data_IF_560398603548
#
_entry.id   IF_560398603548
#
_cell.length_a   1.000
_cell.length_b   1.000
_cell.length_c   1.000
_cell.angle_alpha   90.00
_cell.angle_beta   90.00
_cell.angle_gamma   90.00
#
_symmetry.space_group_name_H-M   'P 1'
#
loop_
_entity.id
_entity.type
_entity.pdbx_description
1 polymer ?
#
# COMPACT_ATOMS: atom_id res chain seq x y z
N UNK A 1 -17.17 38.00 7.54
CA UNK A 1 -15.86 37.19 6.44
C UNK A 1 -15.78 35.81 6.67
N UNK A 2 -15.63 35.20 8.03
CA UNK A 2 -14.54 34.32 8.12
C UNK A 2 -14.88 33.09 8.15
N UNK A 3 -16.52 32.79 7.59
CA UNK A 3 -17.01 31.67 7.46
C UNK A 3 -16.65 31.09 5.51
N UNK A 4 -17.04 32.13 4.91
CA UNK A 4 -16.37 31.56 3.81
C UNK A 4 -15.36 31.10 2.58
N UNK A 5 -13.99 32.05 3.93
CA UNK A 5 -12.48 31.65 3.46
C UNK A 5 -12.60 30.26 4.39
N UNK A 6 -13.57 29.61 5.44
CA UNK A 6 -12.84 28.12 6.21
C UNK A 6 -13.91 27.78 5.75
N UNK A 7 -14.47 27.32 4.67
CA UNK A 7 -15.22 26.49 3.61
C UNK A 7 -14.64 26.74 2.59
N UNK A 8 -14.38 27.65 1.85
CA UNK A 8 -13.31 27.56 0.50
C UNK A 8 -11.93 26.67 1.14
N UNK A 9 -11.38 26.91 2.12
CA UNK A 9 -10.38 26.38 2.80
C UNK A 9 -11.00 24.67 3.03
N UNK A 10 -11.91 24.26 3.70
CA UNK A 10 -12.30 23.11 3.39
C UNK A 10 -12.64 22.12 2.20
N UNK A 11 -13.09 23.36 1.35
CA UNK A 11 -13.31 22.80 -0.13
C UNK A 11 -11.79 22.61 -0.53
N UNK A 12 -10.97 22.95 -0.64
CA UNK A 12 -9.95 23.00 -1.01
C UNK A 12 -8.86 22.14 -0.75
N UNK A 13 -9.09 21.63 0.78
CA UNK A 13 -8.62 20.81 1.50
C UNK A 13 -9.42 19.17 1.10
N UNK A 14 -10.64 18.93 0.66
CA UNK A 14 -11.08 18.43 -0.13
C UNK A 14 -10.88 17.71 -1.36
N UNK A 15 -10.62 18.60 -1.99
CA UNK A 15 -10.11 18.96 -3.48
C UNK A 15 -8.82 19.15 -3.90
N UNK A 16 -7.84 18.97 -2.77
CA UNK A 16 -6.42 18.81 -3.05
C UNK A 16 -6.38 17.04 -3.86
N UNK A 17 -5.29 17.24 -5.03
CA UNK A 17 -5.51 16.50 -5.97
C UNK A 17 -4.08 15.40 -4.84
N UNK A 18 -4.56 14.26 -5.15
CA UNK A 18 -3.67 12.85 -4.54
C UNK A 18 -2.49 13.23 -4.54
N UNK A 19 -1.70 14.11 -5.36
CA UNK A 19 0.00 13.75 -5.35
C UNK A 19 0.58 15.35 -4.91
N UNK A 20 -0.47 16.23 -4.40
CA UNK A 20 -0.17 17.41 -3.91
C UNK A 20 -0.42 17.21 -1.93
N UNK A 21 -1.10 15.78 -1.84
CA UNK A 21 -1.55 15.46 -0.20
C UNK A 21 -0.22 14.61 -0.33
N UNK A 22 0.19 13.69 -1.23
CA UNK A 22 1.43 13.43 -0.53
C UNK A 22 2.60 13.89 -0.89
N UNK A 23 2.92 15.36 -1.45
CA UNK A 23 4.08 16.05 -1.24
C UNK A 23 3.89 17.26 -0.19
N UNK A 24 2.64 17.65 0.73
CA UNK A 24 2.45 18.14 1.78
C UNK A 24 2.88 17.48 3.23
N UNK A 25 2.79 15.82 2.72
CA UNK A 25 3.22 14.94 3.84
C UNK A 25 4.63 14.63 4.47
N UNK A 26 4.93 15.00 3.25
CA UNK A 26 6.86 14.96 3.23
C UNK A 26 7.46 16.27 3.99
N UNK A 27 6.85 17.07 4.24
CA UNK A 27 6.85 18.41 4.84
C UNK A 27 6.62 18.23 6.81
N UNK A 28 6.00 17.93 6.85
CA UNK A 28 6.13 17.04 8.33
C UNK A 28 6.86 16.48 8.77
N UNK A 29 8.14 16.72 8.73
CA UNK A 29 9.38 16.05 9.29
C UNK A 29 9.36 14.22 10.18
N UNK A 30 7.84 14.07 11.14
CA UNK A 30 7.40 12.91 11.93
C UNK A 30 7.29 11.99 11.38
N UNK A 31 7.08 11.44 10.35
CA UNK A 31 5.52 10.28 9.83
C UNK A 31 6.86 9.14 9.36
N UNK A 32 6.50 8.29 10.50
CA UNK A 32 7.49 6.90 9.94
C UNK A 32 7.24 6.34 8.83
N UNK A 33 8.27 5.71 8.08
CA UNK A 33 7.93 5.09 6.91
C UNK A 33 6.85 3.89 6.42
N UNK A 34 6.97 3.52 7.81
CA UNK A 34 5.48 2.65 7.71
C UNK A 34 4.57 3.21 7.56
N UNK A 35 4.16 4.25 8.12
CA UNK A 35 2.68 5.28 8.63
C UNK A 35 2.47 5.89 6.81
N UNK A 36 3.93 6.44 6.10
CA UNK A 36 3.70 6.81 4.82
C UNK A 36 2.84 5.63 3.88
N UNK A 37 3.61 4.35 4.00
CA UNK A 37 3.17 3.14 3.25
C UNK A 37 1.78 3.05 3.46
N UNK A 38 1.71 3.11 4.68
CA UNK A 38 -0.13 2.72 5.54
C UNK A 38 -0.53 3.70 4.77
N UNK A 39 -0.06 5.17 4.46
CA UNK A 39 -1.68 5.76 3.56
C UNK A 39 -1.78 5.93 1.94
N UNK A 40 -0.34 5.28 1.92
CA UNK A 40 -0.25 4.94 0.28
C UNK A 40 -1.33 4.54 -0.02
N UNK A 41 -1.09 3.15 0.73
CA UNK A 41 -1.87 1.92 0.50
C UNK A 41 -3.33 2.34 0.85
N UNK A 42 -4.07 3.09 1.80
CA UNK A 42 -5.27 3.77 1.80
C UNK A 42 -5.56 4.50 0.45
N UNK A 43 -5.08 5.36 0.00
CA UNK A 43 -5.47 5.64 -1.06
C UNK A 43 -5.59 5.00 -2.21
N UNK A 44 -4.58 4.11 -2.80
CA UNK A 44 -4.72 3.10 -3.92
C UNK A 44 -5.95 2.52 -3.66
N UNK A 45 -6.06 1.51 -2.26
CA UNK A 45 -7.61 0.85 -1.56
C UNK A 45 -8.66 1.95 -2.33
N UNK A 46 -8.87 3.46 -1.82
CA UNK A 46 -9.65 4.24 -2.97
C UNK A 46 -9.85 4.25 -3.97
N UNK A 47 -8.83 4.64 -4.90
CA UNK A 47 -8.68 4.18 -6.06
C UNK A 47 -9.03 3.21 -6.81
N UNK A 48 -9.12 2.32 -6.46
CA UNK A 48 -9.83 0.68 -7.17
C UNK A 48 -10.97 0.54 -6.79
N UNK A 49 -11.36 1.01 -5.60
CA UNK A 49 -13.12 1.20 -5.37
C UNK A 49 -13.39 2.19 -6.00
N UNK A 50 -13.05 3.51 -6.67
CA UNK A 50 -13.16 4.12 -7.45
C UNK A 50 -13.52 3.78 -9.08
N UNK A 51 -12.65 2.92 -9.44
CA UNK A 51 -12.44 2.05 -10.81
C UNK A 51 -13.24 1.09 -11.10
N UNK A 52 -14.00 0.37 -9.93
CA UNK A 52 -14.82 -0.62 -9.71
C UNK A 52 -16.07 -0.34 -9.96
N UNK A 53 -16.34 1.51 -9.02
CA UNK A 53 -17.66 1.82 -9.36
C UNK A 53 -17.91 2.34 -10.76
N UNK A 54 -16.57 3.07 -11.53
CA UNK A 54 -16.72 3.68 -12.82
C UNK A 54 -16.83 2.18 -13.68
N UNK A 55 -16.16 1.31 -13.68
CA UNK A 55 -16.57 -0.12 -14.32
C UNK A 55 -18.53 -0.51 -14.17
N UNK A 56 -18.99 -0.27 -13.34
CA UNK A 56 -20.23 -0.98 -12.75
C UNK A 56 -21.22 -0.19 -13.29
N UNK A 57 -20.82 1.07 -13.57
CA UNK A 57 -21.54 1.96 -13.98
C UNK A 57 -21.82 1.84 -15.81
N UNK A 58 -20.02 1.79 -15.89
CA UNK A 58 -19.96 1.69 -17.41
C UNK A 58 -21.00 0.28 -18.18
N UNK A 59 -20.99 -0.74 -17.10
CA UNK A 59 -21.00 -2.14 -17.62
C UNK A 59 -22.91 -2.23 -17.79
N UNK A 60 -23.06 -1.23 -16.70
CA UNK A 60 -25.01 -0.60 -16.92
C UNK A 60 -25.68 -0.37 -17.99
N UNK A 61 -24.09 0.64 -18.54
CA UNK A 61 -24.83 1.76 -19.73
C UNK A 61 -24.31 1.01 -20.80
N UNK A 62 -23.15 0.70 -20.73
CA UNK A 62 -22.86 -0.78 -21.94
C UNK A 62 -22.13 -1.70 -21.91
N UNK A 63 -22.92 -2.94 -21.59
CA UNK A 63 -22.25 -4.11 -21.40
C UNK A 63 -21.60 -5.10 -22.23
N UNK A 64 -20.21 -5.11 -21.86
CA UNK A 64 -19.01 -5.95 -22.64
C UNK A 64 -18.53 -4.59 -23.58
N UNK A 65 -18.53 -3.38 -23.29
CA UNK A 65 -17.64 -2.80 -24.16
C UNK A 65 -16.53 -2.81 -23.92
N UNK A 66 -15.20 -2.49 -24.88
CA UNK A 66 -14.30 -2.66 -24.72
C UNK A 66 -13.26 -1.78 -23.14
N UNK A 67 -14.34 -0.68 -23.21
CA UNK A 67 -13.97 0.43 -21.81
C UNK A 67 -14.21 -0.53 -20.24
N UNK A 68 -15.42 -1.30 -20.66
CA UNK A 68 -15.52 -2.53 -19.28
C UNK A 68 -14.21 -3.56 -18.79
N UNK A 69 -13.62 -3.87 -20.00
CA UNK A 69 -12.61 -4.49 -20.51
C UNK A 69 -11.56 -3.91 -19.53
N UNK A 70 -11.23 -3.10 -20.33
CA UNK A 70 -10.00 -2.06 -20.26
C UNK A 70 -10.52 -1.77 -18.54
N UNK A 71 -11.12 -1.00 -17.98
CA UNK A 71 -11.19 -0.89 -16.53
C UNK A 71 -11.39 -1.93 -15.65
N UNK A 72 -11.74 -3.62 -16.07
CA UNK A 72 -11.37 -4.59 -15.90
C UNK A 72 -10.05 -5.22 -15.66
N UNK A 73 -9.45 -4.73 -16.25
CA UNK A 73 -8.03 -4.99 -16.51
C UNK A 73 -7.36 -4.32 -15.93
N UNK A 74 -6.85 -2.96 -15.49
CA UNK A 74 -6.71 -1.87 -14.92
C UNK A 74 -7.09 -2.22 -13.16
N UNK A 75 -8.30 -2.39 -13.06
CA UNK A 75 -8.60 -3.55 -11.58
C UNK A 75 -7.76 -4.59 -11.27
N UNK A 76 -7.80 -5.10 -12.13
CA UNK A 76 -6.43 -6.20 -11.89
C UNK A 76 -5.35 -6.08 -11.63
N UNK A 77 -4.97 -5.15 -12.33
CA UNK A 77 -3.57 -4.60 -12.51
C UNK A 77 -3.22 -3.91 -10.82
N UNK A 78 -4.03 -3.14 -10.44
CA UNK A 78 -3.66 -2.67 -9.59
C UNK A 78 -4.43 -3.05 -8.22
N UNK A 79 -4.94 -4.06 -7.86
CA UNK A 79 -5.12 -5.08 -7.07
C UNK A 79 -3.84 -5.93 -6.48
N UNK A 80 -2.65 -6.46 -7.98
CA UNK A 80 -1.42 -7.09 -8.10
C UNK A 80 -0.53 -6.06 -7.04
N UNK A 81 -0.46 -4.58 -7.84
CA UNK A 81 -0.03 -3.91 -6.82
C UNK A 81 -0.20 -3.89 -5.69
N UNK A 82 -1.35 -3.44 -5.05
CA UNK A 82 -1.67 -3.13 -3.84
C UNK A 82 -1.40 -4.16 -2.77
N UNK A 83 -1.28 -5.84 -3.47
CA UNK A 83 -0.82 -6.87 -2.88
C UNK A 83 0.98 -6.47 -2.50
N UNK A 84 1.53 -6.13 -3.72
CA UNK A 84 3.01 -6.06 -3.77
C UNK A 84 3.17 -4.83 -2.71
N UNK A 85 2.69 -4.41 -1.95
CA UNK A 85 2.64 -2.80 -1.09
C UNK A 85 2.27 -3.01 0.09
N UNK A 86 0.85 -3.77 0.69
CA UNK A 86 0.60 -5.08 1.81
C UNK A 86 1.78 -5.69 2.04
N UNK A 87 2.39 -6.42 0.74
CA UNK A 87 3.32 -7.51 0.91
C UNK A 87 4.50 -6.95 2.14
N UNK A 88 5.16 -5.72 1.35
CA UNK A 88 6.23 -4.18 1.95
C UNK A 88 5.68 -3.96 3.24
N UNK A 89 4.32 -3.79 3.41
CA UNK A 89 3.95 -3.45 4.84
C UNK A 89 4.11 -4.68 5.91
N UNK A 90 4.14 -5.47 5.64
CA UNK A 90 3.82 -6.79 6.61
C UNK A 90 5.08 -7.18 6.59
N UNK A 91 6.74 -7.11 5.92
CA UNK A 91 7.83 -7.23 5.76
C UNK A 91 8.36 -6.26 7.24
N UNK A 92 7.73 -4.62 6.93
CA UNK A 92 8.36 -3.94 7.65
C UNK A 92 7.62 -4.29 9.50
N UNK A 93 6.61 -4.95 9.28
CA UNK A 93 6.14 -5.40 10.55
C UNK A 93 7.08 -6.19 11.22
N UNK A 94 7.51 -7.49 10.42
CA UNK A 94 7.51 -8.70 11.09
C UNK A 94 8.95 -8.53 11.13
N UNK A 95 10.02 -7.30 10.73
CA UNK A 95 11.10 -7.10 10.51
C UNK A 95 11.31 -6.45 11.90
N UNK A 96 10.27 -5.30 12.14
CA UNK A 96 10.06 -4.80 13.49
C UNK A 96 9.75 -5.31 14.70
N UNK A 97 8.94 -6.82 14.47
CA UNK A 97 8.92 -7.41 15.40
C UNK A 97 9.69 -8.64 15.98
N UNK A 98 10.61 -8.95 14.96
CA UNK A 98 11.87 -9.63 15.28
C UNK A 98 12.71 -9.27 15.85
N UNK A 99 12.96 -7.77 16.03
CA UNK A 99 14.01 -6.48 16.66
C UNK A 99 13.81 -6.48 17.68
N UNK A 100 12.37 -6.79 17.79
CA UNK A 100 11.71 -6.48 19.54
C UNK A 100 11.66 -7.64 19.91
N UNK A 101 11.55 -9.07 19.52
CA UNK A 101 11.93 -10.09 20.04
C UNK A 101 13.44 -10.28 20.53
N UNK A 102 14.64 -9.61 19.70
CA UNK A 102 16.14 -9.93 20.13
C UNK A 102 16.26 -9.18 21.11
N UNK A 103 15.71 -8.38 21.33
CA UNK A 103 16.07 -6.91 22.63
C UNK A 103 15.42 -7.16 24.01
N UNK A 104 14.94 -8.15 24.38
CA UNK A 104 14.63 -9.03 25.27
C UNK A 104 13.43 -7.98 25.60
N UNK A 105 12.49 -7.93 24.97
CA UNK A 105 11.38 -7.39 25.74
C UNK A 105 11.21 -6.21 26.59
N UNK A 106 12.23 -5.37 26.95
CA UNK A 106 11.74 -4.38 27.98
C UNK A 106 11.17 -3.29 27.97
N UNK A 107 10.52 -3.21 26.43
CA UNK A 107 10.02 -1.74 26.33
C UNK A 107 8.36 -2.28 26.11
N UNK A 108 7.42 -1.25 27.07
CA UNK A 108 6.04 -1.80 26.84
C UNK A 108 5.58 -0.61 25.59
N UNK A 109 5.96 0.25 25.61
CA UNK A 109 5.43 1.23 24.40
C UNK A 109 6.01 0.24 23.02
N UNK A 110 7.12 0.27 22.68
CA UNK A 110 6.99 -0.63 21.50
C UNK A 110 6.42 -1.97 21.18
N UNK A 111 5.43 -2.71 22.43
CA UNK A 111 4.81 -3.36 22.50
C UNK A 111 3.50 -3.09 21.86
N UNK A 112 3.09 -1.89 21.97
CA UNK A 112 1.63 -1.14 21.70
C UNK A 112 2.08 -1.27 20.30
N UNK A 113 2.74 -0.28 20.15
CA UNK A 113 2.99 0.14 18.76
C UNK A 113 3.36 -1.14 17.45
N UNK A 114 3.65 -2.15 17.69
CA UNK A 114 4.30 -3.86 17.15
C UNK A 114 2.83 -3.97 16.70
N UNK A 115 2.03 -4.01 17.89
CA UNK A 115 0.78 -4.71 18.05
C UNK A 115 -0.26 -3.62 16.84
N UNK A 116 -0.35 -2.38 17.10
CA UNK A 116 -1.27 -1.59 16.16
C UNK A 116 -0.82 -1.44 14.62
N UNK A 117 0.69 -1.68 14.37
CA UNK A 117 1.24 -2.19 13.02
C UNK A 117 0.44 -3.22 12.67
N UNK A 118 0.01 -4.63 12.98
CA UNK A 118 -0.04 -5.67 12.98
C UNK A 118 -1.47 -5.74 12.75
N UNK A 119 -2.33 -4.84 13.29
CA UNK A 119 -3.55 -4.68 13.13
C UNK A 119 -3.69 -3.86 11.47
N UNK A 120 -2.89 -3.07 11.75
CA UNK A 120 -2.70 -2.00 10.02
C UNK A 120 -2.84 -3.22 8.76
N UNK A 121 -1.87 -3.86 8.95
CA UNK A 121 -1.27 -4.68 8.05
C UNK A 121 -2.38 -5.52 7.63
N UNK A 122 -3.11 -6.80 8.77
CA UNK A 122 -4.39 -7.07 8.78
C UNK A 122 -5.61 -6.78 7.97
N UNK A 123 -5.51 -5.16 8.38
CA UNK A 123 -6.75 -4.17 7.57
C UNK A 123 -6.48 -3.93 6.19
N UNK A 124 -4.97 -3.84 6.04
CA UNK A 124 -5.16 -3.52 4.53
C UNK A 124 -4.86 -5.18 3.64
N UNK A 125 -4.67 -6.39 4.51
CA UNK A 125 -4.84 -7.30 4.12
C UNK A 125 -6.30 -7.42 3.81
N UNK A 126 -7.23 -7.36 4.22
CA UNK A 126 -8.57 -7.59 4.88
C UNK A 126 -9.47 -6.92 3.33
N UNK A 127 -9.12 -5.59 3.13
CA UNK A 127 -9.30 -4.66 1.85
C UNK A 127 -8.64 -5.12 0.89
N UNK A 128 -7.62 -5.85 0.45
CA UNK A 128 -7.30 -6.70 -0.74
C UNK A 128 -8.24 -7.86 -0.82
N UNK A 129 -8.62 -8.73 0.32
CA UNK A 129 -8.85 -9.64 -0.69
C UNK A 129 -11.18 -9.49 -0.14
N UNK A 130 -11.37 -8.11 0.16
CA UNK A 130 -12.64 -7.94 -0.54
C UNK A 130 -12.74 -7.32 -1.98
N UNK A 131 -11.66 -6.36 -2.12
CA UNK A 131 -11.66 -5.75 -3.83
C UNK A 131 -11.82 -6.94 -4.90
N UNK A 132 -10.77 -7.94 -4.14
CA UNK A 132 -11.14 -9.68 -4.93
C UNK A 132 -11.71 -9.96 -5.43
N UNK A 133 -12.41 -10.18 -3.91
CA UNK A 133 -13.94 -11.11 -4.12
C UNK A 133 -14.95 -10.11 -4.97
N UNK A 134 -15.18 -8.89 -4.72
CA UNK A 134 -15.82 -8.02 -5.81
C UNK A 134 -15.28 -7.67 -7.49
N UNK A 135 -14.24 -8.07 -7.74
CA UNK A 135 -13.92 -8.48 -9.09
C UNK A 135 -14.36 -9.67 -9.42
N UNK A 136 -14.11 -11.13 -8.72
CA UNK A 136 -14.35 -12.22 -8.97
C UNK A 136 -16.14 -12.41 -9.05
N UNK A 137 -16.74 -11.65 -8.42
CA UNK A 137 -18.29 -11.69 -8.60
C UNK A 137 -18.68 -11.79 -10.29
N UNK A 138 -18.15 -11.40 -10.63
CA UNK A 138 -17.89 -11.38 -12.42
C UNK A 138 -17.44 -12.30 -13.22
N UNK A 139 -16.58 -12.74 -12.47
CA UNK A 139 -15.54 -13.81 -13.73
C UNK A 139 -16.64 -15.24 -13.34
N UNK A 140 -17.26 -15.21 -12.54
CA UNK A 140 -18.62 -16.50 -11.98
C UNK A 140 -19.77 -16.26 -13.06
N UNK A 141 -20.19 -14.91 -13.36
CA UNK A 141 -21.27 -15.09 -15.20
C UNK A 141 -20.68 -15.28 -15.96
N UNK A 142 -19.40 -15.33 -16.09
CA UNK A 142 -18.71 -15.35 -17.62
C UNK A 142 -18.63 -16.47 -18.15
N UNK A 143 -19.61 -18.09 -17.69
CA UNK A 143 -19.96 -19.01 -18.43
C UNK A 143 -21.53 -18.50 -18.91
N UNK A 144 -22.04 -17.31 -19.05
CA UNK A 144 -23.51 -16.88 -19.96
C UNK A 144 -22.70 -16.39 -21.86
N UNK A 145 -22.04 -16.26 -21.54
CA UNK A 145 -21.35 -16.07 -23.24
C UNK A 145 -21.22 -17.01 -24.25
N UNK A 146 -21.81 -18.48 -23.70
CA UNK A 146 -22.11 -18.90 -24.76
C UNK A 146 -23.71 -19.19 -24.28
N UNK A 147 -24.32 -18.90 -25.30
CA UNK A 147 -25.60 -19.58 -25.11
C UNK A 147 -25.47 -21.27 -25.72
N UNK A 148 -25.96 -21.85 -24.35
CA UNK A 148 -26.35 -22.98 -24.65
C UNK A 148 -27.39 -23.32 -24.86
N UNK A 149 -28.04 -23.31 -25.93
CA UNK A 149 -29.71 -23.37 -26.22
C UNK A 149 -30.08 -24.23 -25.48
N UNK A 150 -30.65 -24.14 -24.44
CA UNK A 150 -31.60 -25.21 -23.82
C UNK A 150 -33.07 -25.63 -23.96
N UNK A 151 -33.16 -25.26 -25.27
CA UNK A 151 -34.83 -25.72 -26.16
C UNK A 151 -34.45 -26.34 -27.39
N UNK A 152 -33.94 -27.60 -27.20
CA UNK A 152 -34.11 -28.81 -28.33
C UNK A 152 -34.76 -29.27 -27.26
N UNK A 153 -36.18 -29.73 -27.79
CA UNK A 153 -37.02 -30.32 -27.52
C UNK A 153 -36.93 -31.59 -28.65
N UNK A 154 -36.32 -33.11 -27.89
CA UNK A 154 -36.10 -33.90 -28.49
C UNK A 154 -37.80 -34.62 -28.95
N UNK A 155 -38.36 -34.10 -30.61
CA UNK A 155 -39.02 -35.09 -31.11
C UNK A 155 -38.68 -35.21 -32.51
N UNK A 156 -39.02 -36.78 -33.00
CA UNK A 156 -38.72 -36.76 -34.40
C UNK A 156 -39.59 -37.01 -35.55
N UNK A 157 -39.35 -36.50 -36.49
CA UNK A 157 -40.07 -36.24 -37.64
C UNK A 157 -40.19 -35.00 -38.28
N UNK A 158 -39.40 -35.19 -39.18
CA UNK A 158 -39.74 -33.91 -40.55
C UNK A 158 -38.07 -33.47 -40.34
N UNK A 159 -37.26 -33.74 -41.39
CA UNK A 159 -35.86 -32.67 -41.75
C UNK A 159 -36.80 -31.55 -42.56
N UNK A 160 -36.85 -30.49 -41.99
CA UNK A 160 -37.10 -29.29 -42.48
C UNK A 160 -36.03 -29.14 -43.56
N UNK A 161 -36.41 -28.86 -44.54
CA UNK A 161 -35.68 -28.64 -46.05
C UNK A 161 -34.96 -27.28 -45.58
N UNK A 162 -33.10 -27.51 -45.79
CA UNK A 162 -32.86 -26.51 -45.67
C UNK A 162 -33.05 -25.72 -46.63
N UNK A 163 -33.34 -23.96 -46.08
CA UNK A 163 -33.73 -22.55 -46.60
C UNK A 163 -32.65 -22.91 -48.37
N UNK A 164 -33.03 -22.78 -49.22
CA UNK A 164 -32.41 -22.25 -50.73
C UNK A 164 -30.93 -21.45 -50.15
N UNK A 165 -29.61 -21.64 -50.88
CA UNK A 165 -28.34 -20.72 -50.94
C UNK A 165 -28.46 -19.30 -51.01
N UNK A 166 -29.72 -18.79 -51.81
CA UNK A 166 -29.91 -17.40 -52.54
C UNK A 166 -30.51 -16.56 -51.53
N UNK A 167 -30.90 -16.70 -49.95
CA UNK A 167 -31.49 -15.67 -49.10
C UNK A 167 -30.62 -14.58 -48.84
N UNK A 168 -31.26 -13.60 -49.13
CA UNK A 168 -30.65 -12.28 -48.89
C UNK A 168 -29.88 -12.30 -47.02
N UNK A 169 -30.61 -12.97 -46.61
CA UNK A 169 -30.19 -12.87 -45.02
C UNK A 169 -28.49 -14.14 -45.15
N UNK A 170 -28.02 -15.04 -46.04
CA UNK A 170 -27.02 -15.65 -45.89
C UNK A 170 -26.11 -14.65 -46.29
N UNK A 171 -26.00 -14.08 -47.16
CA UNK A 171 -25.09 -12.81 -47.76
C UNK A 171 -25.34 -11.71 -46.73
N UNK A 172 -25.86 -11.30 -46.22
CA UNK A 172 -25.96 -10.71 -44.59
C UNK A 172 -25.01 -11.51 -43.74
N UNK A 173 -25.23 -12.46 -43.31
CA UNK A 173 -24.33 -13.27 -42.57
C UNK A 173 -22.93 -13.63 -43.16
N UNK A 174 -22.61 -13.50 -44.19
CA UNK A 174 -21.24 -13.79 -44.78
C UNK A 174 -20.61 -12.48 -44.62
N UNK A 175 -21.45 -11.44 -45.31
CA UNK A 175 -20.84 -9.98 -44.74
C UNK A 175 -20.33 -9.58 -43.86
N UNK A 176 -21.39 -10.32 -42.21
CA UNK A 176 -21.33 -9.46 -41.20
C UNK A 176 -19.95 -10.40 -40.08
N UNK A 177 -19.86 -11.62 -40.59
CA UNK A 177 -19.00 -12.49 -40.08
C UNK A 177 -17.43 -11.97 -41.04
N UNK A 178 -17.39 -11.58 -42.22
CA UNK A 178 -15.97 -10.85 -42.89
C UNK A 178 -15.79 -9.50 -41.92
N UNK A 179 -16.95 -9.15 -41.35
CA UNK A 179 -16.53 -8.27 -40.11
C UNK A 179 -16.06 -8.35 -38.75
N UNK A 180 -16.23 -9.19 -38.31
CA UNK A 180 -16.09 -9.86 -37.12
C UNK A 180 -14.37 -10.39 -37.30
N UNK A 181 -14.17 -11.25 -38.31
CA UNK A 181 -12.96 -11.83 -38.58
C UNK A 181 -12.25 -10.28 -38.70
N UNK A 182 -12.47 -9.49 -39.20
CA UNK A 182 -11.42 -7.86 -39.84
C UNK A 182 -11.49 -7.49 -37.84
N UNK A 183 -12.48 -7.49 -37.24
CA UNK A 183 -12.36 -6.85 -35.99
C UNK A 183 -11.73 -7.76 -34.85
N UNK A 184 -11.51 -8.96 -35.29
CA UNK A 184 -10.66 -9.74 -34.12
C UNK A 184 -9.42 -10.05 -34.48
N UNK A 185 -8.85 -9.80 -36.17
CA UNK A 185 -7.76 -9.44 -36.75
C UNK A 185 -6.70 -8.19 -35.93
N UNK A 186 -7.99 -7.11 -35.92
CA UNK A 186 -7.33 -6.18 -34.78
C UNK A 186 -7.29 -6.03 -33.47
N UNK A 187 -8.07 -6.66 -32.58
CA UNK A 187 -8.26 -6.74 -31.51
C UNK A 187 -6.63 -8.15 -30.74
N UNK A 188 -6.92 -8.71 -31.75
CA UNK A 188 -5.44 -10.16 -31.75
C UNK A 188 -4.30 -8.94 -31.76
N UNK A 189 -3.88 -7.61 -32.41
CA UNK A 189 -2.62 -7.44 -32.93
C UNK A 189 -2.47 -6.40 -31.40
N UNK A 190 -3.76 -5.91 -31.21
CA UNK A 190 -3.60 -5.14 -29.98
C UNK A 190 -3.35 -5.64 -28.53
N UNK A 191 -3.79 -7.04 -28.54
CA UNK A 191 -3.39 -7.85 -27.54
C UNK A 191 -2.18 -8.65 -27.74
N UNK A 192 -1.47 -8.61 -28.44
CA UNK A 192 0.18 -9.01 -28.38
C UNK A 192 0.81 -8.07 -28.50
N UNK A 193 0.49 -6.25 -28.39
CA UNK A 193 1.12 -5.23 -27.98
C UNK A 193 0.74 -5.03 -26.32
N UNK A 194 -0.59 -5.49 -26.10
CA UNK A 194 -0.15 -5.33 -24.83
C UNK A 194 0.46 -6.70 -24.16
N UNK A 195 0.35 -7.61 -24.54
CA UNK A 195 1.22 -8.72 -23.68
C UNK A 195 2.63 -8.40 -23.57
N UNK A 196 3.50 -7.71 -24.81
CA UNK A 196 4.79 -6.80 -24.67
C UNK A 196 4.94 -6.16 -23.62
N UNK A 197 3.67 -5.19 -23.43
CA UNK A 197 3.95 -4.33 -22.32
C UNK A 197 4.09 -4.85 -21.43
N UNK A 198 3.20 -5.75 -20.70
CA UNK A 198 2.48 -6.38 -19.69
C UNK A 198 4.33 -7.02 -19.15
N UNK A 199 4.82 -7.94 -20.32
CA UNK A 199 6.54 -8.38 -20.20
C UNK A 199 7.48 -7.65 -19.76
N UNK A 200 7.36 -6.62 -20.68
CA UNK A 200 8.17 -5.46 -20.50
C UNK A 200 7.98 -4.81 -18.77
N UNK A 201 6.98 -4.33 -18.31
CA UNK A 201 6.47 -4.16 -16.96
C UNK A 201 6.75 -4.84 -15.90
N UNK A 202 6.33 -6.41 -16.23
CA UNK A 202 6.74 -7.32 -15.27
C UNK A 202 8.51 -7.36 -15.08
N UNK A 203 9.19 -7.41 -15.82
CA UNK A 203 10.77 -7.22 -15.76
C UNK A 203 11.04 -5.63 -14.92
N UNK A 204 10.56 -4.68 -15.66
CA UNK A 204 10.65 -3.54 -14.84
C UNK A 204 10.44 -3.46 -12.99
N UNK A 205 9.18 -4.19 -12.93
CA UNK A 205 8.76 -4.23 -11.49
C UNK A 205 9.74 -5.19 -10.78
N UNK A 206 10.35 -6.28 -11.21
CA UNK A 206 11.45 -6.74 -10.96
C UNK A 206 12.68 -6.26 -10.53
N UNK A 207 13.11 -5.71 -11.59
CA UNK A 207 14.30 -4.74 -11.40
C UNK A 207 13.82 -3.87 -9.81
N UNK A 208 12.95 -2.79 -10.35
CA UNK A 208 12.61 -2.39 -9.14
C UNK A 208 12.86 -2.66 -7.77
N UNK A 209 12.37 -4.23 -7.60
CA UNK A 209 12.34 -5.44 -6.48
C UNK A 209 13.59 -4.93 -5.84
N UNK A 210 14.93 -5.59 -6.30
CA UNK A 210 15.73 -5.67 -6.53
C UNK A 210 16.38 -4.01 -5.73
N UNK A 211 15.88 -3.21 -6.54
CA UNK A 211 16.41 -1.37 -6.02
C UNK A 211 16.37 -1.19 -4.89
N UNK A 212 14.68 -1.41 -4.73
CA UNK A 212 13.86 -1.95 -2.94
C UNK A 212 14.70 -2.35 -2.18
N UNK A 213 14.82 -3.66 -2.31
CA UNK A 213 15.16 -4.69 -1.27
C UNK A 213 16.81 -3.73 -1.06
N UNK A 214 17.71 -2.74 -1.52
CA UNK A 214 18.75 -2.56 -1.30
C UNK A 214 18.61 -1.17 -0.31
N UNK A 215 17.52 -0.52 -0.82
CA UNK A 215 17.03 0.62 -0.26
C UNK A 215 16.83 0.62 1.44
N UNK A 216 15.85 -0.83 1.53
CA UNK A 216 15.61 -1.08 2.76
C UNK A 216 16.94 -1.54 3.30
N UNK A 217 17.73 -2.06 2.75
CA UNK A 217 19.03 -2.46 3.61
C UNK A 217 19.69 -1.05 4.00
N UNK A 218 19.99 -0.35 3.08
CA UNK A 218 20.87 0.90 3.63
C UNK A 218 19.50 1.91 4.32
N UNK A 219 18.97 1.62 4.21
CA UNK A 219 17.65 2.84 5.73
C UNK A 219 17.68 1.41 6.62
N UNK A 220 17.79 0.41 6.87
CA UNK A 220 17.73 -0.19 7.82
C UNK A 220 19.54 -0.28 8.90
N UNK A 221 20.91 0.21 7.83
CA UNK A 221 21.74 0.58 8.26
C UNK A 221 22.14 1.76 9.33
N UNK A 222 21.24 3.04 8.41
CA UNK A 222 21.03 4.24 8.75
C UNK A 222 20.46 4.28 10.56
N UNK A 223 18.93 3.16 10.18
CA UNK A 223 18.36 3.53 11.50
C UNK A 223 18.83 2.60 13.22
N UNK A 224 19.78 1.47 12.73
CA UNK A 224 20.60 1.04 13.64
C UNK A 224 21.82 2.11 14.00
N UNK A 225 22.30 2.81 13.18
CA UNK A 225 22.99 3.83 13.62
C UNK A 225 22.42 5.26 14.69
N UNK A 226 21.40 5.59 14.00
CA UNK A 226 20.36 6.15 14.89
C UNK A 226 20.47 5.62 16.63
N UNK A 227 19.44 4.67 16.04
CA UNK A 227 19.52 4.10 17.76
C UNK A 227 21.17 3.90 18.23
N UNK A 228 22.13 3.08 17.68
CA UNK A 228 23.13 3.30 18.86
C UNK A 228 23.62 4.96 19.27
N UNK A 229 23.58 6.05 18.43
CA UNK A 229 23.59 6.95 18.77
C UNK A 229 22.83 7.25 20.10
N UNK A 230 21.50 7.66 19.85
CA UNK A 230 20.61 7.99 20.59
C UNK A 230 20.77 6.99 22.15
N UNK A 231 21.42 5.49 22.33
CA UNK A 231 21.62 5.06 23.40
C UNK A 231 22.92 5.66 23.72
N UNK A 232 23.94 5.81 22.57
CA UNK A 232 25.16 6.55 23.21
C UNK A 232 25.08 8.04 23.97
N UNK A 233 24.18 8.78 23.82
CA UNK A 233 24.07 10.13 24.18
C UNK A 233 22.95 9.73 25.24
N UNK A 234 22.32 8.88 25.39
CA UNK A 234 21.66 8.98 26.63
C UNK A 234 22.36 8.29 27.77
N UNK A 235 23.60 7.24 27.51
CA UNK A 235 24.21 6.96 28.41
C UNK A 235 25.75 7.89 28.96
N UNK A 236 26.05 8.16 27.73
CA UNK A 236 26.82 9.96 28.36
C UNK A 236 26.03 10.75 29.26
N UNK A 237 24.65 10.96 29.14
CA UNK A 237 23.96 11.89 29.88
C UNK A 237 24.15 11.68 31.32
N UNK A 238 23.78 9.91 31.31
CA UNK A 238 23.36 9.58 32.99
C UNK A 238 24.79 9.45 33.67
N UNK A 239 26.08 9.36 32.45
CA UNK A 239 27.63 9.31 33.14
C UNK A 239 27.56 10.76 33.56
N UNK A 240 27.48 11.71 33.14
CA UNK A 240 27.80 13.47 33.64
C UNK A 240 26.62 13.34 34.59
N UNK A 241 25.52 13.14 34.35
CA UNK A 241 24.63 13.58 35.82
C UNK A 241 25.58 13.06 37.16
N UNK A 242 26.13 11.63 37.06
CA UNK A 242 26.96 10.66 38.03
C UNK A 242 28.10 11.32 38.05
N UNK A 243 28.73 11.72 37.06
CA UNK A 243 30.00 12.75 37.63
C UNK A 243 29.81 13.92 38.17
N UNK A 244 28.76 14.85 37.93
CA UNK A 244 28.17 16.10 38.73
C UNK A 244 28.24 15.83 39.77
N UNK A 245 27.34 14.88 40.94
CA UNK A 245 26.99 14.18 41.99
C UNK A 245 28.22 13.97 42.71
N UNK A 246 29.38 13.29 42.36
CA UNK A 246 30.24 13.09 42.55
C UNK A 246 31.26 14.29 43.14
N UNK A 247 31.26 14.73 41.96
CA UNK A 247 31.95 16.69 42.33
C UNK A 247 31.03 17.26 43.36
N UNK A 248 29.77 17.54 43.30
CA UNK A 248 29.53 17.98 44.61
C UNK A 248 29.57 17.17 45.93
N UNK A 249 29.95 16.00 45.69
CA UNK A 249 30.05 15.22 46.97
C UNK A 249 31.86 15.96 47.50
N UNK A 250 32.57 15.59 46.53
CA UNK A 250 33.94 16.17 47.17
C UNK A 250 34.18 17.47 47.50
N UNK A 251 33.61 18.07 46.92
CA UNK A 251 33.50 19.97 47.79
C UNK A 251 32.31 19.95 48.79
N UNK A 252 32.00 18.89 49.11
CA UNK A 252 30.86 18.90 50.45
C UNK A 252 32.59 18.73 51.35
N UNK A 253 32.62 17.24 50.61
CA UNK A 253 33.65 17.49 52.05
C UNK A 253 35.00 17.96 52.11
N UNK A 254 35.60 19.03 51.39
CA UNK A 254 36.46 20.04 51.52
C UNK A 254 36.31 21.14 52.02
N UNK A 255 35.07 21.43 51.88
CA UNK A 255 34.53 22.42 53.23
C UNK A 255 34.39 22.05 54.22
N UNK A 256 34.01 20.94 54.94
CA UNK A 256 34.09 19.82 56.16
C UNK A 256 35.16 20.25 57.03
N UNK A 257 36.29 19.42 56.18
CA UNK A 257 37.61 19.81 56.11
C UNK A 257 37.75 20.61 56.60
N UNK A 258 37.56 22.33 56.02
CA UNK A 258 37.97 23.38 56.80
C UNK A 258 37.37 23.70 57.64
N UNK A 259 36.09 23.80 57.62
CA UNK A 259 35.38 23.92 58.79
C UNK A 259 36.19 23.28 60.34
N UNK A 260 36.35 21.65 59.83
CA UNK A 260 37.11 20.92 61.24
C UNK A 260 38.42 21.73 61.53
N UNK A 261 39.39 21.53 60.21
CA UNK A 261 40.53 22.52 60.46
C UNK A 261 40.66 23.52 61.38
N UNK A 262 39.94 24.61 61.06
CA UNK A 262 39.14 25.82 61.67
C UNK A 262 38.62 25.74 63.33
N UNK A 263 37.99 24.47 63.36
CA UNK A 263 37.86 24.54 64.79
C UNK A 263 38.98 24.11 65.19
N UNK A 264 40.01 23.10 65.01
CA UNK A 264 40.99 22.30 65.25
C UNK A 264 42.08 23.40 66.23
N UNK A 265 42.29 24.25 64.97
CA UNK A 265 43.24 25.28 65.27
C UNK A 265 43.11 26.43 65.92
N UNK A 266 41.27 26.90 66.71
CA UNK A 266 40.93 27.55 67.55
C UNK A 266 41.10 26.76 69.22
N UNK A 267 40.97 25.22 69.03
CA UNK A 267 40.72 24.81 70.36
C UNK A 267 42.33 24.55 70.94
N UNK A 268 43.25 24.23 69.36
CA UNK A 268 44.89 23.94 70.06
C UNK A 268 45.55 25.51 70.30
N UNK A 269 44.87 26.54 69.69
CA UNK A 269 45.49 28.06 70.20
C UNK A 269 45.41 28.44 71.78
N UNK A 270 44.17 28.05 72.59
CA UNK A 270 44.34 27.95 73.80
C UNK A 270 44.98 27.15 74.55
#
# INVERSE_FOLDING_TARGET
MNGLIKRVEKINKECVDSADKSKQLNADGTTDAFTLLRRKIGLDIKGVKELITERDEAEINMPGSVRTVQLSHSIRTAIQDLKGECGKLQKMHDKAEQRYLKKNKEDPEKLKKLELTKESCEIAWGHVKELELQNKKRGSDTNQFIPRDSSSPRNGGQIKQLPDLDHEDFIELIKTDKQIDGVLTSISEQLKVTENIANEMGKAAQRQGVLLDDLDKKAEELDEKLENLNVRLGKMLKDIRKADRFMIDVILVLILLGVGAAIYGVVKRK
#
